data_IF_631329949344
#
_entry.id   IF_631329949344
#
_cell.length_a   1.000
_cell.length_b   1.000
_cell.length_c   1.000
_cell.angle_alpha   90.00
_cell.angle_beta   90.00
_cell.angle_gamma   90.00
#
_symmetry.space_group_name_H-M   'P 1'
#
loop_
_entity.id
_entity.type
_entity.pdbx_description
1 polymer ?
#
# COMPACT_ATOMS: atom_id res chain seq x y z
N UNK A 1 12.40 -26.08 6.43
CA UNK A 1 12.56 -24.21 6.16
C UNK A 1 10.95 -23.86 6.81
N UNK A 2 11.14 -22.88 7.84
CA UNK A 2 9.91 -22.10 8.11
C UNK A 2 9.80 -21.12 7.25
N UNK A 3 8.61 -20.56 7.50
CA UNK A 3 7.62 -19.35 6.44
C UNK A 3 9.26 -17.62 6.76
N UNK A 4 9.88 -17.57 8.35
CA UNK A 4 11.08 -17.19 8.37
C UNK A 4 12.07 -17.14 6.95
N UNK A 5 12.27 -18.60 7.70
CA UNK A 5 13.64 -18.94 6.87
C UNK A 5 13.15 -18.31 5.27
N UNK A 6 12.13 -18.83 4.84
CA UNK A 6 12.01 -18.48 3.37
C UNK A 6 11.65 -16.93 2.92
N UNK A 7 11.03 -16.71 4.07
CA UNK A 7 11.02 -15.00 3.56
C UNK A 7 12.57 -14.04 3.18
N UNK A 8 13.58 -14.62 4.81
CA UNK A 8 14.99 -14.53 4.99
C UNK A 8 15.30 -14.51 3.57
N UNK A 9 15.34 -15.92 3.20
CA UNK A 9 16.55 -16.07 1.42
C UNK A 9 15.44 -15.13 0.60
N UNK A 10 14.18 -15.50 0.21
CA UNK A 10 13.80 -14.25 -0.80
C UNK A 10 14.20 -12.86 -0.48
N UNK A 11 14.65 -12.17 0.89
CA UNK A 11 15.21 -11.02 0.90
C UNK A 11 16.50 -11.06 0.44
N UNK A 12 17.18 -11.76 0.96
CA UNK A 12 18.89 -11.95 0.38
C UNK A 12 18.63 -12.29 -1.14
N UNK A 13 18.43 -12.75 -1.38
CA UNK A 13 18.39 -13.42 -3.09
C UNK A 13 17.97 -11.96 -3.72
N UNK A 14 17.05 -11.16 -3.35
CA UNK A 14 16.65 -9.47 -4.10
C UNK A 14 18.18 -8.45 -3.32
N UNK A 15 18.29 -8.36 -2.09
CA UNK A 15 19.41 -7.90 -1.87
C UNK A 15 21.01 -7.86 -2.26
N UNK A 16 20.90 -9.43 -2.68
CA UNK A 16 21.98 -9.81 -3.22
C UNK A 16 21.91 -10.31 -5.03
N UNK A 17 21.06 -9.46 -5.49
CA UNK A 17 20.59 -9.53 -7.14
C UNK A 17 20.48 -10.97 -7.56
N UNK A 18 20.30 -11.88 -7.23
CA UNK A 18 20.36 -13.60 -7.89
C UNK A 18 19.38 -13.20 -9.11
N UNK A 19 20.41 -13.68 -10.62
CA UNK A 19 19.63 -13.64 -11.34
C UNK A 19 18.18 -14.12 -11.64
N UNK A 20 17.65 -15.42 -10.88
CA UNK A 20 16.86 -15.66 -11.00
C UNK A 20 15.31 -14.61 -10.98
N UNK A 21 15.93 -13.40 -10.63
CA UNK A 21 15.09 -12.00 -10.37
C UNK A 21 14.82 -11.06 -11.09
N UNK A 22 15.73 -11.25 -12.07
CA UNK A 22 16.54 -10.08 -12.62
C UNK A 22 15.32 -9.62 -14.05
N UNK A 23 14.38 -10.25 -14.52
CA UNK A 23 13.54 -9.95 -16.14
C UNK A 23 12.08 -9.07 -15.30
N UNK A 24 11.54 -9.82 -14.76
CA UNK A 24 10.45 -9.04 -14.82
C UNK A 24 9.25 -8.99 -13.85
N UNK A 25 9.93 -9.77 -12.54
CA UNK A 25 8.83 -9.98 -11.57
C UNK A 25 9.82 -9.43 -10.17
N UNK A 26 10.94 -8.45 -10.55
CA UNK A 26 11.21 -7.31 -9.42
C UNK A 26 11.06 -6.66 -8.73
N UNK A 27 10.02 -5.89 -9.51
CA UNK A 27 9.20 -4.73 -8.99
C UNK A 27 8.28 -5.40 -8.08
N UNK A 28 7.66 -6.76 -8.60
CA UNK A 28 6.49 -7.60 -7.42
C UNK A 28 6.83 -7.92 -5.97
N UNK A 29 8.43 -8.24 -6.19
CA UNK A 29 9.14 -8.76 -4.36
C UNK A 29 9.87 -7.75 -3.97
N UNK A 30 9.78 -6.26 -4.76
CA UNK A 30 10.41 -5.59 -4.13
C UNK A 30 9.47 -4.56 -3.54
N UNK A 31 9.63 -4.35 -2.22
CA UNK A 31 8.86 -3.27 -1.54
C UNK A 31 8.78 -2.46 -1.76
N UNK A 32 7.58 -0.97 -2.16
CA UNK A 32 7.42 0.06 -2.19
C UNK A 32 7.28 1.10 -0.94
N UNK A 33 8.25 2.16 -1.16
CA UNK A 33 8.59 2.48 0.15
C UNK A 33 7.43 2.90 0.68
N UNK A 34 7.09 4.24 -0.13
CA UNK A 34 5.61 4.66 -0.05
C UNK A 34 4.64 4.81 -0.79
N UNK A 35 2.93 4.88 -0.84
CA UNK A 35 2.02 4.53 -1.90
C UNK A 35 2.41 5.94 -3.59
N UNK A 36 2.35 5.31 -4.29
CA UNK A 36 1.99 6.58 -5.35
C UNK A 36 0.64 6.85 -5.81
N UNK A 37 -0.09 6.31 -4.49
CA UNK A 37 -1.66 7.12 -4.71
C UNK A 37 -2.03 8.07 -3.73
N UNK A 38 -3.14 8.55 -4.41
CA UNK A 38 -3.46 9.96 -3.47
C UNK A 38 -4.71 9.72 -2.65
N UNK A 39 -3.71 9.04 -1.54
CA UNK A 39 -4.44 8.42 -0.32
C UNK A 39 -5.47 9.51 0.40
N UNK A 40 -5.30 10.37 0.74
CA UNK A 40 -5.68 11.55 1.78
C UNK A 40 -6.88 11.94 0.71
N UNK A 41 -7.26 12.22 -0.82
CA UNK A 41 -8.52 12.55 -1.28
C UNK A 41 -9.22 11.38 -1.51
N UNK A 42 -8.83 10.16 -1.91
CA UNK A 42 -9.42 8.95 -2.55
C UNK A 42 -10.18 8.55 -1.35
N UNK A 43 -9.76 8.27 0.04
CA UNK A 43 -10.51 7.75 1.65
C UNK A 43 -11.09 8.76 2.15
N UNK A 44 -11.27 9.64 1.63
CA UNK A 44 -11.97 11.33 2.19
C UNK A 44 -13.52 10.97 2.12
N UNK A 45 -13.73 10.78 0.84
CA UNK A 45 -15.26 10.11 0.94
C UNK A 45 -15.73 8.77 1.74
N UNK A 46 -15.48 8.54 2.69
CA UNK A 46 -15.69 6.86 2.91
C UNK A 46 -15.92 7.50 4.44
N UNK A 47 -17.07 6.99 5.32
CA UNK A 47 -16.81 7.13 6.44
C UNK A 47 -16.72 5.43 6.84
N UNK A 48 -15.51 5.27 7.52
CA UNK A 48 -15.20 3.78 7.53
C UNK A 48 -14.86 3.51 9.51
N UNK A 49 -15.70 4.78 10.01
CA UNK A 49 -15.58 4.12 11.60
C UNK A 49 -16.28 2.92 11.55
N UNK A 50 -16.12 2.27 12.73
CA UNK A 50 -16.46 0.90 13.36
C UNK A 50 -16.56 -0.19 12.12
N UNK A 51 -15.77 0.16 11.16
CA UNK A 51 -16.43 -1.05 9.70
C UNK A 51 -14.83 -2.10 9.55
N UNK A 52 -15.33 -3.01 9.15
CA UNK A 52 -14.24 -3.99 8.92
C UNK A 52 -14.06 -3.57 7.66
N UNK A 53 -12.19 -3.32 7.33
CA UNK A 53 -11.78 -2.87 5.78
C UNK A 53 -11.02 -3.84 5.81
N UNK A 54 -10.30 -3.84 4.76
CA UNK A 54 -9.54 -5.07 3.65
C UNK A 54 -8.97 -3.84 2.68
N UNK A 55 -7.66 -4.07 2.61
CA UNK A 55 -7.14 -3.52 1.53
C UNK A 55 -5.74 -4.44 1.19
N UNK A 56 -5.45 -3.94 -0.26
CA UNK A 56 -4.01 -3.93 -1.00
C UNK A 56 -2.84 -3.84 0.38
N UNK A 57 -2.05 -4.44 0.30
CA UNK A 57 -1.11 -3.50 1.79
C UNK A 57 -0.05 -2.90 0.86
N UNK A 58 0.68 -3.24 -0.03
CA UNK A 58 1.31 -2.94 -1.06
C UNK A 58 2.91 -2.16 0.09
N UNK A 59 2.89 -0.49 0.14
CA UNK A 59 3.29 -0.20 1.16
C UNK A 59 3.53 0.35 2.27
N UNK A 60 2.28 -0.36 2.51
CA UNK A 60 1.79 -0.40 4.09
C UNK A 60 0.76 0.99 4.73
N UNK A 61 1.06 2.40 3.43
CA UNK A 61 0.59 3.56 3.39
C UNK A 61 -1.01 3.98 3.42
N UNK A 62 -1.79 2.74 3.19
CA UNK A 62 -3.43 2.14 2.69
C UNK A 62 -3.58 1.85 4.31
N UNK A 63 -2.71 1.05 5.09
CA UNK A 63 -3.47 0.37 6.77
C UNK A 63 -2.98 1.81 7.37
N UNK A 64 -2.40 2.59 7.41
CA UNK A 64 -2.04 4.03 8.27
C UNK A 64 -3.29 5.04 8.18
N UNK A 65 -3.46 5.29 6.58
CA UNK A 65 -4.70 5.88 6.17
C UNK A 65 -5.91 5.40 6.64
N UNK A 66 -6.15 4.11 6.54
CA UNK A 66 -7.36 3.38 6.81
C UNK A 66 -7.51 3.74 8.55
N UNK A 67 -6.44 3.52 9.19
CA UNK A 67 -6.60 3.75 10.87
C UNK A 67 -7.02 5.32 11.20
N UNK A 68 -6.87 6.41 10.57
CA UNK A 68 -7.34 7.17 10.80
C UNK A 68 -9.26 7.60 10.72
N UNK A 69 -9.45 6.16 9.92
CA UNK A 69 -10.54 5.97 9.80
C UNK A 69 -11.64 5.39 10.92
N UNK A 70 -10.70 5.37 12.14
CA UNK A 70 -11.02 4.14 12.93
C UNK A 70 -12.15 3.54 12.35
N UNK A 71 -11.71 2.20 11.71
CA UNK A 71 -12.13 0.53 11.67
C UNK A 71 -12.01 0.17 12.60
N UNK A 72 -12.87 -0.59 12.82
CA UNK A 72 -13.28 -2.02 14.12
C UNK A 72 -12.19 -2.79 13.49
N UNK A 73 -11.78 -2.49 12.23
CA UNK A 73 -10.49 -4.10 11.82
C UNK A 73 -9.85 -3.68 10.69
N UNK A 74 -8.75 -4.18 10.59
CA UNK A 74 -8.50 -3.89 9.26
C UNK A 74 -7.60 -4.95 8.69
N UNK A 75 -7.63 -5.32 7.43
CA UNK A 75 -7.33 -6.48 7.18
C UNK A 75 -6.28 -6.23 5.46
N UNK A 76 -5.03 -6.52 5.78
CA UNK A 76 -3.93 -6.34 4.61
C UNK A 76 -3.61 -7.50 4.09
N UNK A 77 -3.84 -7.01 2.50
CA UNK A 77 -3.51 -8.68 1.91
C UNK A 77 -2.55 -8.35 0.82
N UNK A 78 -1.47 -9.41 0.63
CA UNK A 78 -0.66 -8.90 -0.62
C UNK A 78 0.01 -10.83 -0.97
N UNK A 79 0.13 -10.59 -2.30
CA UNK A 79 0.89 -11.81 -2.44
C UNK A 79 2.71 -11.49 -2.15
N UNK A 80 3.16 -10.71 -2.38
CA UNK A 80 4.49 -10.42 -1.78
C UNK A 80 4.32 -10.41 0.05
N UNK A 81 5.35 -11.45 0.28
CA UNK A 81 5.00 -11.75 1.98
C UNK A 81 6.08 -10.32 2.84
N UNK A 82 6.85 -9.90 2.15
CA UNK A 82 7.70 -9.53 2.69
C UNK A 82 7.37 -8.05 3.45
N UNK A 83 5.87 -7.16 2.41
CA UNK A 83 4.55 -6.49 2.73
C UNK A 83 4.72 -6.54 4.08
N UNK A 84 3.96 -7.71 4.83
CA UNK A 84 3.58 -8.12 5.85
C UNK A 84 4.86 -7.13 7.01
N UNK A 85 6.20 -8.11 6.99
CA UNK A 85 6.95 -7.15 7.95
C UNK A 85 7.17 -5.81 7.47
N UNK A 86 7.40 -5.04 6.17
CA UNK A 86 7.16 -3.76 6.51
C UNK A 86 6.45 -2.85 7.25
N UNK A 87 5.38 -3.42 6.83
CA UNK A 87 4.03 -2.53 7.52
C UNK A 87 4.29 -2.91 9.22
N UNK A 88 4.51 -3.98 9.59
CA UNK A 88 4.69 -3.82 11.58
C UNK A 88 6.33 -2.76 11.49
N UNK A 89 7.08 -2.82 10.63
CA UNK A 89 8.25 -1.87 10.95
C UNK A 89 8.03 -0.24 11.01
N UNK A 90 6.89 -0.06 9.75
CA UNK A 90 6.07 0.88 9.58
C UNK A 90 5.63 1.46 10.91
N UNK A 91 4.56 0.60 11.54
CA UNK A 91 4.02 0.74 12.50
C UNK A 91 4.64 0.85 13.97
N UNK A 92 5.90 0.19 13.87
CA UNK A 92 6.51 -0.06 14.64
C UNK A 92 7.53 1.20 15.25
N UNK A 93 7.65 1.55 14.17
CA UNK A 93 8.45 2.94 14.20
C UNK A 93 7.80 4.52 15.17
N UNK A 94 6.49 4.22 14.64
CA UNK A 94 6.01 5.20 15.42
C UNK A 94 5.81 5.19 16.95
N UNK A 95 6.33 4.70 17.79
CA UNK A 95 6.85 5.18 19.19
C UNK A 95 7.95 5.09 19.05
N UNK A 96 9.05 5.32 18.26
CA UNK A 96 10.28 6.01 18.72
C UNK A 96 10.32 7.40 17.46
N UNK A 97 9.74 7.75 16.14
CA UNK A 97 9.72 8.70 15.59
C UNK A 97 8.80 9.56 15.86
N UNK A 98 9.13 10.84 16.71
CA UNK A 98 7.96 11.65 16.80
C UNK A 98 7.75 12.79 16.52
N UNK A 99 7.99 12.63 14.96
CA UNK A 99 7.55 13.59 14.01
C UNK A 99 7.53 13.20 12.35
N UNK A 100 6.40 13.22 11.59
CA UNK A 100 6.54 12.89 10.16
C UNK A 100 7.80 13.20 9.59
N UNK A 101 8.44 14.24 10.11
CA UNK A 101 9.85 14.25 9.18
C UNK A 101 10.99 13.55 9.72
N UNK A 102 10.96 13.29 10.78
CA UNK A 102 11.62 12.08 11.23
C UNK A 102 11.33 10.51 10.37
N UNK A 103 10.13 10.38 10.95
CA UNK A 103 9.57 9.10 9.64
C UNK A 103 10.06 9.08 8.40
N UNK A 104 9.77 10.27 7.58
CA UNK A 104 10.52 10.38 6.39
C UNK A 104 12.05 10.09 5.93
N UNK A 105 12.87 10.89 7.09
CA UNK A 105 13.84 10.22 6.83
C UNK A 105 14.50 9.04 7.21
N UNK A 106 13.64 8.71 8.01
CA UNK A 106 14.08 7.10 7.88
C UNK A 106 13.48 6.31 7.01
N UNK A 107 12.80 6.46 6.40
CA UNK A 107 12.23 5.22 5.15
C UNK A 107 12.03 5.93 3.99
N UNK A 108 13.27 6.93 3.95
CA UNK A 108 13.15 7.70 2.45
C UNK A 108 14.22 7.44 2.06
N UNK A 109 14.58 7.07 0.19
CA UNK A 109 16.02 7.76 0.03
C UNK A 109 16.00 8.52 -0.53
N UNK A 110 17.05 9.57 -0.37
CA UNK A 110 17.58 10.77 -1.30
C UNK A 110 18.52 10.37 -1.83
N UNK A 111 18.47 10.94 -3.27
CA UNK A 111 19.78 10.48 -4.05
C UNK A 111 20.67 11.62 -4.14
N UNK A 112 20.54 12.64 -3.50
CA UNK A 112 21.16 13.55 -3.39
C UNK A 112 22.15 13.98 -2.34
N UNK A 113 23.66 13.32 -2.63
CA UNK A 113 24.13 13.79 -1.52
C UNK A 113 24.81 15.46 -1.40
N UNK A 114 24.13 16.01 -2.14
CA UNK A 114 24.78 17.26 -2.90
C UNK A 114 24.04 18.54 -1.49
N UNK A 115 22.67 18.18 -1.07
CA UNK A 115 21.82 19.19 -0.37
C UNK A 115 21.38 18.63 1.11
N UNK A 116 22.11 17.51 1.28
CA UNK A 116 22.19 16.91 2.73
C UNK A 116 24.11 16.83 3.27
N UNK A 117 23.81 17.62 3.85
CA UNK A 117 25.63 18.00 4.19
C UNK A 117 25.79 16.70 5.73
N UNK A 118 25.11 16.91 6.39
CA UNK A 118 25.00 16.36 7.77
C UNK A 118 23.83 15.43 8.20
N UNK A 119 23.41 14.99 7.70
CA UNK A 119 22.64 13.68 8.44
C UNK A 119 21.77 12.67 7.85
N UNK A 120 22.42 11.93 6.73
CA UNK A 120 21.56 10.50 5.97
C UNK A 120 20.72 9.43 7.14
N UNK A 121 19.81 9.80 7.76
CA UNK A 121 19.09 8.31 8.59
C UNK A 121 18.00 7.55 7.53
N UNK A 122 18.44 7.46 6.43
CA UNK A 122 17.54 6.08 5.93
C UNK A 122 17.92 5.06 6.91
N UNK A 123 17.12 4.10 7.29
CA UNK A 123 17.38 3.33 7.50
C UNK A 123 18.19 2.97 8.08
N UNK A 124 18.71 4.42 9.28
CA UNK A 124 19.90 4.28 10.42
C UNK A 124 20.29 2.99 11.33
N UNK A 125 20.98 2.54 11.78
CA UNK A 125 21.08 1.01 12.29
C UNK A 125 20.95 1.61 13.92
N UNK A 126 20.78 2.74 14.45
CA UNK A 126 21.05 2.84 16.02
C UNK A 126 19.71 3.54 16.19
N UNK A 127 18.80 4.42 14.77
CA UNK A 127 17.18 4.40 14.92
C UNK A 127 16.66 3.20 15.19
N UNK A 128 16.77 2.04 14.16
CA UNK A 128 16.32 1.06 13.56
C UNK A 128 16.30 -0.04 15.31
N UNK A 129 17.48 -0.03 15.69
CA UNK A 129 17.56 -0.75 17.31
C UNK A 129 16.45 -0.44 17.92
N UNK A 130 16.44 1.17 18.13
CA UNK A 130 15.32 1.48 19.10
C UNK A 130 14.10 1.10 19.06
N UNK A 131 13.69 0.95 17.53
CA UNK A 131 12.47 0.59 16.79
C UNK A 131 12.36 -0.81 17.09
N UNK A 132 13.44 -1.72 16.58
CA UNK A 132 13.49 -3.40 17.34
C UNK A 132 12.81 -3.57 18.52
N UNK A 133 12.72 -2.52 19.29
CA UNK A 133 12.41 -3.11 20.62
C UNK A 133 10.47 -2.88 20.46
N UNK A 134 10.52 -2.29 19.32
CA UNK A 134 8.46 -2.48 19.34
C UNK A 134 8.30 -3.28 18.44
N UNK A 135 9.00 -4.16 17.59
CA UNK A 135 8.93 -5.14 16.88
C UNK A 135 8.51 -6.64 17.50
N UNK A 136 7.62 -7.37 16.81
CA UNK A 136 7.46 -8.54 18.09
C UNK A 136 7.48 -9.64 16.70
N UNK A 137 7.83 -11.20 17.17
CA UNK A 137 7.31 -12.33 16.73
C UNK A 137 8.08 -12.17 15.32
N UNK A 138 8.19 -13.19 14.04
CA UNK A 138 8.55 -13.06 12.93
C UNK A 138 9.35 -11.43 12.26
N UNK A 139 8.32 -10.65 12.39
CA UNK A 139 9.12 -9.58 12.29
C UNK A 139 10.10 -8.96 12.54
N UNK A 140 10.56 -9.03 14.12
CA UNK A 140 11.53 -8.42 15.07
C UNK A 140 12.57 -9.36 13.76
N UNK A 141 12.94 -10.79 14.06
CA UNK A 141 13.76 -11.60 13.67
C UNK A 141 13.96 -11.39 12.03
N UNK A 142 13.18 -10.92 11.26
CA UNK A 142 13.85 -10.65 9.85
C UNK A 142 13.93 -9.48 10.20
N UNK A 143 14.04 -8.46 10.30
CA UNK A 143 14.56 -7.12 10.29
C UNK A 143 15.91 -7.21 11.27
N UNK A 144 16.07 -7.79 12.37
CA UNK A 144 17.18 -7.86 13.61
C UNK A 144 17.94 -8.52 12.28
N UNK A 145 17.67 -9.74 11.79
CA UNK A 145 18.85 -10.48 10.46
C UNK A 145 18.95 -9.61 9.56
N UNK A 146 18.29 -9.04 9.06
CA UNK A 146 18.89 -8.01 7.57
C UNK A 146 19.56 -7.27 8.19
N UNK A 147 19.48 -5.82 9.62
CA UNK A 147 20.30 -5.22 9.57
C UNK A 147 21.69 -5.67 10.50
N UNK A 148 21.64 -7.06 10.94
CA UNK A 148 22.50 -7.92 11.29
C UNK A 148 23.64 -7.78 10.13
N UNK A 149 23.49 -8.56 8.63
CA UNK A 149 23.77 -9.22 8.01
C UNK A 149 24.24 -7.90 6.86
N UNK A 150 23.77 -7.02 6.53
CA UNK A 150 23.72 -5.92 5.47
C UNK A 150 23.94 -4.40 5.86
N UNK A 151 24.38 -3.54 5.48
CA UNK A 151 24.44 -2.27 5.50
C UNK A 151 22.85 -2.00 5.57
N UNK A 152 22.67 -0.33 5.75
CA UNK A 152 21.28 0.13 5.78
C UNK A 152 20.98 0.58 4.38
N UNK A 153 22.25 1.60 3.84
CA UNK A 153 21.86 1.85 2.52
C UNK A 153 21.76 0.67 1.54
N UNK A 154 22.58 -0.72 1.78
CA UNK A 154 21.85 -1.56 0.57
C UNK A 154 20.92 -2.49 1.10
N UNK A 155 20.05 -2.66 2.30
CA UNK A 155 18.94 -2.78 2.46
C UNK A 155 18.02 -1.98 1.78
N UNK A 156 17.84 -0.81 1.95
CA UNK A 156 17.24 0.40 1.19
C UNK A 156 17.27 0.31 -0.33
N UNK A 157 18.48 0.41 -1.00
CA UNK A 157 18.47 0.52 -2.19
C UNK A 157 18.34 -0.91 -2.92
N UNK A 158 18.57 -2.26 -2.34
CA UNK A 158 17.93 -3.40 -2.99
C UNK A 158 16.94 -4.46 -2.89
N UNK A 159 16.82 -3.73 -1.55
CA UNK A 159 15.04 -4.71 -1.17
C UNK A 159 13.99 -3.84 -1.87
N UNK A 160 14.23 -2.29 -1.82
CA UNK A 160 12.70 -1.53 -2.07
C UNK A 160 13.07 -1.14 -3.65
N UNK A 161 12.03 -0.70 -4.14
CA UNK A 161 11.88 0.14 -5.30
C UNK A 161 12.29 1.21 -5.31
N UNK A 162 12.91 2.27 -6.20
CA UNK A 162 13.00 3.06 -6.88
C UNK A 162 11.52 3.87 -7.22
N UNK A 163 11.28 5.25 -6.55
CA UNK A 163 10.31 5.74 -7.16
C UNK A 163 11.20 6.96 -7.79
N UNK A 164 10.92 7.87 -8.27
CA UNK A 164 11.09 8.87 -8.85
C UNK A 164 10.55 10.41 -8.16
N UNK A 165 9.68 9.61 -7.73
CA UNK A 165 8.22 10.67 -6.88
C UNK A 165 8.06 10.68 -5.42
N UNK A 166 9.39 10.78 -5.23
CA UNK A 166 9.55 10.76 -3.60
C UNK A 166 10.21 11.92 -3.13
N UNK A 167 9.15 12.95 -3.78
CA UNK A 167 9.24 14.93 -2.78
C UNK A 167 8.31 15.00 -1.58
N UNK A 168 9.13 14.92 -0.67
CA UNK A 168 8.45 15.02 0.85
C UNK A 168 7.29 16.14 0.30
N UNK A 169 7.11 16.99 -0.01
CA UNK A 169 6.22 17.94 -0.20
C UNK A 169 5.03 17.35 -0.80
N UNK A 170 4.92 16.37 -1.72
CA UNK A 170 3.83 15.46 -2.63
C UNK A 170 3.54 14.33 -1.77
N UNK A 171 4.48 13.78 -0.73
CA UNK A 171 3.65 12.79 0.40
C UNK A 171 3.11 13.15 1.56
N UNK A 172 3.47 14.80 1.94
CA UNK A 172 2.75 15.46 2.85
C UNK A 172 1.44 15.83 1.84
N UNK A 173 1.19 15.82 0.93
CA UNK A 173 -0.17 16.83 -0.18
C UNK A 173 -0.95 15.09 0.04
N UNK A 174 -0.37 13.87 -0.05
CA UNK A 174 -1.05 12.97 -0.48
C UNK A 174 -1.65 11.55 0.35
N UNK A 175 -0.56 11.84 1.58
CA UNK A 175 -0.65 10.92 2.65
C UNK A 175 -1.18 11.84 4.20
N UNK A 176 -2.49 11.98 4.52
CA UNK A 176 -3.11 12.71 5.39
C UNK A 176 -2.37 12.28 6.74
N UNK A 177 -1.91 10.67 7.00
CA UNK A 177 -1.03 10.61 8.56
C UNK A 177 0.61 11.49 8.51
N UNK A 178 0.31 12.16 7.45
CA UNK A 178 2.16 12.69 7.78
C UNK A 178 1.75 13.60 8.16
N UNK A 179 0.27 14.39 8.01
CA UNK A 179 -0.05 15.90 9.10
C UNK A 179 0.40 15.76 10.55
N UNK A 180 0.67 16.78 11.50
CA UNK A 180 0.65 16.34 12.43
C UNK A 180 0.13 15.87 13.44
N UNK A 181 -1.20 16.59 12.82
CA UNK A 181 -2.46 16.24 13.83
C UNK A 181 -2.40 15.12 13.83
N UNK A 182 -2.74 14.08 12.47
CA UNK A 182 -3.19 12.96 12.28
C UNK A 182 -1.69 12.11 12.96
N UNK A 183 -0.60 12.65 12.29
CA UNK A 183 0.85 11.81 12.88
C UNK A 183 0.44 11.63 14.66
N UNK A 184 0.56 12.26 15.19
CA UNK A 184 -0.12 12.50 16.90
C UNK A 184 -1.17 11.46 17.01
N UNK A 185 -2.05 11.37 16.16
CA UNK A 185 -3.21 10.60 16.89
C UNK A 185 -2.45 9.36 16.48
N UNK A 186 -1.77 8.89 15.07
CA UNK A 186 -1.11 7.28 15.05
C UNK A 186 -0.07 7.07 16.25
N UNK A 187 0.37 8.05 17.10
CA UNK A 187 1.18 7.68 17.61
C UNK A 187 1.21 7.46 19.10
N UNK A 188 0.24 8.03 19.63
CA UNK A 188 -1.14 7.96 20.87
C UNK A 188 -1.95 6.45 20.96
N UNK A 189 -1.91 6.57 19.49
CA UNK A 189 -3.72 5.34 19.61
C UNK A 189 -2.56 4.02 18.52
N UNK A 190 -1.05 3.67 18.56
CA UNK A 190 -0.96 2.56 17.17
C UNK A 190 -1.20 1.07 18.25
N UNK A 191 -1.15 1.33 19.67
CA UNK A 191 -1.59 0.04 20.21
C UNK A 191 -2.89 -0.36 20.17
N UNK A 192 -4.13 0.47 19.17
CA UNK A 192 -5.52 0.27 19.26
C UNK A 192 -5.59 0.16 17.90
N UNK A 193 -4.76 -0.30 17.36
CA UNK A 193 -4.78 -0.85 15.83
C UNK A 193 -5.15 -2.36 15.70
N UNK A 194 -6.15 -2.74 15.32
CA UNK A 194 -6.67 -4.02 15.37
C UNK A 194 -6.18 -4.30 13.40
N UNK A 195 -5.07 -5.10 13.48
CA UNK A 195 -4.46 -5.37 12.31
C UNK A 195 -3.82 -6.67 11.87
N UNK A 196 -4.42 -6.88 10.98
CA UNK A 196 -3.78 -8.51 10.36
C UNK A 196 -3.06 -8.36 8.98
N UNK A 197 -2.17 -8.93 8.88
CA UNK A 197 -1.56 -9.47 7.38
C UNK A 197 -1.90 -10.62 6.87
N UNK A 198 -2.26 -11.33 6.22
CA UNK A 198 -2.73 -12.07 5.17
C UNK A 198 -1.71 -12.16 3.96
N UNK A 199 -0.26 -12.85 3.74
CA UNK A 199 0.20 -13.38 2.14
C UNK A 199 -0.78 -14.17 1.86
N UNK A 200 -1.49 -13.58 0.78
CA UNK A 200 -2.79 -14.35 -0.04
C UNK A 200 -2.78 -13.90 -1.93
N UNK A 201 -3.34 -14.48 -2.17
CA UNK A 201 -3.49 -13.65 -3.69
C UNK A 201 -4.73 -13.31 -3.72
N UNK A 202 -4.62 -12.13 -3.87
CA UNK A 202 -6.38 -11.37 -3.80
C UNK A 202 -7.63 -12.10 -4.50
N UNK A 203 -6.81 -13.13 -5.61
CA UNK A 203 -8.18 -13.57 -6.47
C UNK A 203 -8.68 -14.99 -5.40
N UNK A 204 -7.95 -15.26 -4.32
CA UNK A 204 -8.22 -16.40 -3.36
C UNK A 204 -8.94 -15.93 -2.37
N UNK A 205 -9.43 -14.43 -2.67
CA UNK A 205 -10.09 -13.96 -1.10
C UNK A 205 -11.32 -14.42 -0.49
N UNK A 206 -12.29 -15.12 -0.83
CA UNK A 206 -13.76 -15.80 -0.39
C UNK A 206 -12.92 -17.31 0.16
N UNK A 207 -11.87 -17.59 0.10
CA UNK A 207 -11.24 -19.08 0.78
C UNK A 207 -10.59 -18.69 2.06
N UNK A 208 -9.75 -17.19 1.48
CA UNK A 208 -9.00 -17.38 2.83
C UNK A 208 -9.33 -16.06 4.30
N UNK A 209 -10.58 -15.41 4.01
CA UNK A 209 -10.78 -14.32 4.53
C UNK A 209 -12.26 -14.91 4.56
N UNK A 210 -12.39 -15.47 5.83
CA UNK A 210 -14.15 -16.06 6.46
C UNK A 210 -14.86 -14.83 7.13
N UNK A 211 -14.44 -13.86 7.39
CA UNK A 211 -15.87 -12.62 8.06
C UNK A 211 -15.94 -11.77 6.55
N UNK A 212 -17.12 -11.41 6.73
CA UNK A 212 -17.94 -10.32 5.74
C UNK A 212 -17.25 -9.01 5.84
N UNK A 213 -17.03 -8.39 4.94
CA UNK A 213 -16.48 -6.68 4.85
C UNK A 213 -17.27 -5.66 4.76
N UNK A 214 -16.69 -4.63 5.16
CA UNK A 214 -17.95 -3.51 4.94
C UNK A 214 -16.89 -2.59 3.69
N UNK A 215 -15.93 -2.77 3.63
CA UNK A 215 -14.69 -2.11 2.52
C UNK A 215 -14.01 -2.74 2.13
N UNK A 216 -13.56 -2.79 0.57
CA UNK A 216 -12.13 -3.35 0.13
C UNK A 216 -11.54 -2.53 -0.85
N UNK A 217 -10.26 -2.39 -0.50
CA UNK A 217 -9.97 -1.62 -1.93
C UNK A 217 -8.60 -2.32 -2.17
N UNK A 218 -8.74 -2.18 -3.62
CA UNK A 218 -7.87 -3.06 -4.20
C UNK A 218 -6.47 -1.59 -4.91
N UNK A 219 -6.64 -1.24 -4.06
CA UNK A 219 -5.18 -0.09 -4.90
C UNK A 219 -5.77 0.52 -6.16
N UNK A 220 -4.56 0.39 -7.20
CA UNK A 220 -4.55 0.65 -8.82
C UNK A 220 -4.58 -0.87 -9.72
N UNK A 221 -4.83 -2.22 -8.93
CA UNK A 221 -5.25 -3.72 -9.00
C UNK A 221 -5.55 -3.70 -10.64
N UNK A 222 -7.03 -2.63 -11.06
CA UNK A 222 -6.91 -2.70 -12.04
C UNK A 222 -6.34 -2.56 -13.42
N UNK A 223 -4.90 -1.74 -12.98
CA UNK A 223 -4.06 -1.93 -14.21
C UNK A 223 -3.26 -2.91 -14.74
N UNK A 224 -3.58 -3.58 -13.32
CA UNK A 224 -2.99 -5.24 -13.97
C UNK A 224 -3.91 -6.10 -14.24
N UNK A 225 -5.20 -5.48 -14.59
CA UNK A 225 -6.52 -6.81 -14.49
C UNK A 225 -5.54 -7.36 -16.25
N UNK A 226 -4.78 -6.94 -17.01
CA UNK A 226 -4.65 -7.64 -18.51
C UNK A 226 -3.22 -8.87 -17.62
N UNK A 227 -3.01 -8.76 -16.59
CA UNK A 227 -1.66 -9.95 -16.17
C UNK A 227 -2.49 -11.02 -15.75
N UNK A 228 -4.17 -10.69 -14.38
CA UNK A 228 -5.15 -11.66 -14.04
C UNK A 228 -5.81 -12.72 -15.28
N UNK A 229 -5.67 -12.52 -16.14
CA UNK A 229 -6.27 -13.13 -17.48
C UNK A 229 -5.68 -12.52 -19.18
N UNK A 230 -4.57 -13.23 -19.54
CA UNK A 230 -3.83 -13.18 -20.66
C UNK A 230 -4.89 -12.96 -21.80
N UNK A 231 -5.49 -14.31 -21.57
CA UNK A 231 -6.80 -14.36 -23.17
C UNK A 231 -8.05 -13.55 -22.58
N UNK A 232 -8.39 -13.29 -22.05
CA UNK A 232 -9.55 -12.28 -21.54
C UNK A 232 -9.54 -11.67 -19.89
N UNK A 233 -8.96 -10.43 -20.14
CA UNK A 233 -8.51 -8.98 -19.21
C UNK A 233 -9.79 -9.10 -17.95
N UNK A 234 -10.87 -8.93 -19.34
CA UNK A 234 -11.88 -8.23 -18.35
C UNK A 234 -13.08 -9.40 -17.83
N UNK A 235 -12.81 -10.54 -18.14
CA UNK A 235 -13.41 -11.79 -17.73
C UNK A 235 -12.36 -11.63 -16.12
N UNK A 236 -11.37 -12.04 -16.10
CA UNK A 236 -10.36 -12.06 -14.98
C UNK A 236 -10.95 -11.09 -13.71
N UNK A 237 -11.25 -9.75 -14.30
CA UNK A 237 -11.18 -8.56 -13.38
C UNK A 237 -12.59 -9.07 -13.00
N UNK A 238 -13.99 -9.47 -13.78
CA UNK A 238 -15.04 -9.56 -12.98
C UNK A 238 -14.61 -10.53 -12.16
N UNK A 239 -14.34 -11.97 -12.38
CA UNK A 239 -14.35 -13.03 -11.42
C UNK A 239 -13.56 -12.16 -10.43
N UNK A 240 -12.69 -11.58 -10.19
CA UNK A 240 -12.31 -10.85 -8.96
C UNK A 240 -12.91 -10.15 -8.44
N UNK A 241 -13.90 -9.55 -8.99
CA UNK A 241 -14.75 -8.36 -8.01
C UNK A 241 -15.97 -9.39 -7.57
N UNK A 242 -16.77 -10.40 -8.19
CA UNK A 242 -17.52 -11.34 -7.79
C UNK A 242 -17.05 -11.96 -6.80
N UNK A 243 -16.14 -12.79 -7.19
CA UNK A 243 -15.60 -13.21 -5.71
C UNK A 243 -15.29 -12.64 -4.13
N UNK A 244 -14.94 -11.76 -4.42
CA UNK A 244 -14.92 -10.51 -3.45
C UNK A 244 -15.66 -9.75 -2.60
N UNK A 245 -17.06 -10.39 -3.77
CA UNK A 245 -18.77 -9.69 -3.63
C UNK A 245 -19.18 -10.57 -2.38
N UNK A 246 -19.10 -11.92 -2.72
CA UNK A 246 -19.06 -12.81 -1.81
C UNK A 246 -18.77 -12.65 -0.40
N UNK A 247 -17.87 -12.34 0.16
CA UNK A 247 -17.28 -11.72 2.00
C UNK A 247 -17.91 -10.21 1.65
N UNK A 248 -18.44 -9.52 1.25
CA UNK A 248 -18.98 -8.01 1.19
C UNK A 248 -20.38 -8.25 1.93
N UNK A 249 -20.72 -7.27 3.12
CA UNK A 249 -21.89 -7.10 3.75
C UNK A 249 -22.47 -6.17 2.68
N UNK A 250 -24.50 -6.37 2.69
CA UNK A 250 -24.75 -5.54 2.11
C UNK A 250 -24.36 -3.89 2.37
N UNK A 251 -24.68 -3.18 1.43
CA UNK A 251 -23.83 -1.48 1.28
C UNK A 251 -22.53 -1.61 1.23
N UNK A 252 -21.75 -2.80 1.69
CA UNK A 252 -20.61 -2.89 1.74
C UNK A 252 -19.81 -2.39 0.50
N UNK A 253 -18.70 -1.90 -0.33
CA UNK A 253 -18.19 -1.43 -0.79
C UNK A 253 -16.98 -1.86 -1.16
N UNK A 254 -16.93 -2.17 -2.93
CA UNK A 254 -15.51 -2.44 -3.57
C UNK A 254 -14.80 -1.17 -4.03
N UNK A 255 -13.81 -0.64 -3.50
CA UNK A 255 -12.84 0.50 -4.68
C UNK A 255 -11.71 -0.23 -5.37
N UNK A 256 -12.25 -0.74 -6.41
CA UNK A 256 -11.94 -1.67 -7.30
C UNK A 256 -10.56 -1.10 -8.44
N UNK A 257 -10.22 -0.17 -8.11
CA UNK A 257 -9.29 0.53 -9.08
C UNK A 257 -9.40 1.95 -8.84
N UNK A 258 -7.45 2.71 -8.51
CA UNK A 258 -7.56 3.29 -8.84
C UNK A 258 -6.55 4.14 -10.07
N UNK A 259 -7.69 4.57 -10.94
CA UNK A 259 -7.17 5.04 -12.10
C UNK A 259 -6.17 6.27 -12.23
N UNK A 260 -4.85 6.29 -12.76
CA UNK A 260 -4.22 7.57 -13.59
C UNK A 260 -4.55 8.02 -14.82
N UNK A 261 -4.80 9.46 -14.80
CA UNK A 261 -4.84 9.76 -16.22
C UNK A 261 -6.16 9.33 -16.92
N UNK A 262 -7.43 9.94 -15.48
CA UNK A 262 -8.85 9.32 -16.42
C UNK A 262 -9.08 10.14 -17.51
N UNK A 263 -8.88 10.86 -17.75
CA UNK A 263 -8.91 12.01 -19.67
C UNK A 263 -8.67 10.75 -20.65
N UNK A 264 -7.35 10.47 -20.37
CA UNK A 264 -6.92 9.56 -21.67
C UNK A 264 -7.30 7.86 -21.47
N UNK A 265 -8.14 7.15 -20.30
CA UNK A 265 -8.29 6.11 -20.38
C UNK A 265 -10.36 5.80 -20.30
N UNK A 266 -10.80 6.83 -21.27
CA UNK A 266 -12.07 6.87 -20.98
C UNK A 266 -12.99 5.74 -21.84
N UNK A 267 -12.50 5.05 -22.31
CA UNK A 267 -13.33 3.51 -23.31
C UNK A 267 -13.00 2.44 -22.00
N UNK A 268 -11.63 1.90 -21.53
CA UNK A 268 -12.06 1.18 -20.90
C UNK A 268 -12.53 1.10 -19.84
N UNK A 269 -12.34 2.39 -18.81
CA UNK A 269 -13.49 2.55 -18.35
C UNK A 269 -15.08 2.27 -18.25
N UNK A 270 -15.32 2.63 -18.91
CA UNK A 270 -16.91 2.06 -19.34
C UNK A 270 -17.07 0.59 -19.70
N UNK A 271 -16.35 0.03 -20.16
CA UNK A 271 -16.12 -1.58 -20.16
C UNK A 271 -16.28 -2.02 -18.93
N UNK A 272 -15.25 -1.88 -17.92
CA UNK A 272 -15.18 -2.27 -16.86
C UNK A 272 -16.65 -2.29 -16.10
N UNK A 273 -16.87 -0.73 -15.95
CA UNK A 273 -18.63 -0.22 -15.32
C UNK A 273 -19.54 -1.09 -15.82
N UNK A 274 -19.74 -1.79 -17.49
CA UNK A 274 -20.98 -1.83 -17.92
C UNK A 274 -20.49 -3.28 -17.45
N UNK A 275 -19.32 -4.30 -17.38
CA UNK A 275 -20.07 -5.46 -17.28
C UNK A 275 -20.43 -6.00 -15.84
N UNK A 276 -20.14 -5.41 -14.85
CA UNK A 276 -20.68 -5.88 -13.50
C UNK A 276 -21.90 -4.87 -13.08
N UNK A 277 -23.02 -3.66 -13.97
CA UNK A 277 -23.78 -2.85 -13.86
C UNK A 277 -25.32 -3.54 -13.32
N UNK A 278 -25.16 -5.12 -13.68
CA UNK A 278 -26.78 -5.86 -13.69
C UNK A 278 -26.77 -6.75 -12.53
N UNK A 279 -25.78 -7.37 -12.07
CA UNK A 279 -25.80 -8.55 -11.55
C UNK A 279 -25.61 -8.42 -9.90
N UNK A 280 -25.12 -7.94 -9.49
CA UNK A 280 -24.48 -7.76 -7.81
C UNK A 280 -24.73 -6.44 -7.01
N UNK A 281 -24.04 -5.74 -8.13
CA UNK A 281 -24.07 -4.12 -7.29
C UNK A 281 -25.01 -3.15 -8.12
N UNK A 282 -25.15 -2.48 -7.20
CA UNK A 282 -25.34 -1.09 -7.79
C UNK A 282 -25.04 0.04 -8.97
N UNK A 283 -25.12 0.90 -9.52
CA UNK A 283 -24.90 1.27 -10.72
C UNK A 283 -23.10 1.47 -9.87
N UNK A 284 -22.42 1.66 -10.30
CA UNK A 284 -20.90 2.17 -9.97
C UNK A 284 -20.63 3.35 -10.26
N UNK A 285 -20.04 3.90 -9.39
CA UNK A 285 -20.10 5.08 -9.01
C UNK A 285 -18.37 5.32 -9.31
N UNK A 286 -17.66 6.49 -10.12
CA UNK A 286 -16.78 7.01 -9.86
C UNK A 286 -16.97 8.25 -9.15
N UNK A 287 -16.26 8.17 -8.37
CA UNK A 287 -15.46 9.27 -7.06
C UNK A 287 -14.24 9.88 -8.15
N UNK A 288 -14.55 11.46 -8.76
CA UNK A 288 -14.33 11.83 -9.60
C UNK A 288 -13.45 13.03 -8.26
N UNK A 289 -12.40 12.84 -8.04
CA UNK A 289 -11.72 13.89 -6.80
C UNK A 289 -10.41 14.14 -7.69
N UNK A 290 -10.52 15.60 -8.06
CA UNK A 290 -9.54 16.21 -7.94
C UNK A 290 -8.33 15.92 -7.78
N UNK A 291 -7.69 14.89 -7.93
CA UNK A 291 -6.17 14.43 -7.76
C UNK A 291 -5.50 14.70 -8.37
N UNK A 292 -4.61 15.58 -8.08
CA UNK A 292 -3.44 15.94 -8.62
C UNK A 292 -2.73 14.94 -9.02
N UNK A 293 -1.47 14.20 -9.88
CA UNK A 293 -1.10 13.69 -9.87
C UNK A 293 0.23 14.16 -9.35
N UNK A 294 0.72 12.80 -8.86
CA UNK A 294 2.21 12.88 -7.80
C UNK A 294 3.26 13.52 -8.76
N UNK A 295 3.25 12.99 -10.19
CA UNK A 295 4.17 13.56 -11.14
C UNK A 295 3.94 14.78 -11.40
N UNK A 296 2.47 15.54 -11.21
CA UNK A 296 2.45 16.46 -11.95
C UNK A 296 2.74 17.53 -10.60
N UNK A 297 3.24 17.02 -9.55
CA UNK A 297 3.28 18.24 -8.05
C UNK A 297 4.94 18.22 -8.12
N UNK A 298 5.37 17.18 -8.96
CA UNK A 298 6.85 17.71 -8.67
C UNK A 298 7.50 18.66 -10.08
N UNK A 299 6.40 18.71 -11.10
CA UNK A 299 6.75 19.76 -12.14
C UNK A 299 6.37 21.03 -11.99
N UNK A 300 5.40 21.64 -10.91
CA UNK A 300 4.86 22.72 -10.81
C UNK A 300 3.91 22.90 -12.22
N UNK A 301 3.61 22.06 -12.84
CA UNK A 301 2.29 22.12 -13.97
C UNK A 301 1.26 22.06 -13.45
N UNK A 302 0.32 22.76 -13.94
CA UNK A 302 -1.07 22.99 -13.63
C UNK A 302 -1.49 21.81 -14.59
N UNK A 303 -1.69 20.71 -14.33
CA UNK A 303 -2.11 19.76 -15.79
C UNK A 303 -3.53 19.41 -15.41
N UNK A 304 -4.12 19.79 -15.79
CA UNK A 304 -5.82 19.55 -16.04
C UNK A 304 -6.41 17.84 -15.79
N UNK A 305 -5.40 16.87 -15.44
CA UNK A 305 -5.49 15.65 -15.97
C UNK A 305 -6.29 14.98 -14.20
N UNK A 306 -6.71 14.08 -14.26
CA UNK A 306 -7.42 13.80 -13.06
C UNK A 306 -6.84 12.37 -12.41
N UNK A 307 -7.11 11.91 -11.90
CA UNK A 307 -6.80 10.30 -11.45
C UNK A 307 -8.71 10.44 -10.54
N UNK A 308 -8.92 8.68 -10.95
CA UNK A 308 -10.17 8.79 -10.25
C UNK A 308 -10.13 7.30 -9.38
N UNK A 309 -10.94 6.76 -8.75
CA UNK A 309 -11.78 5.62 -8.19
C UNK A 309 -12.82 5.24 -8.80
N UNK A 310 -13.18 3.84 -9.40
CA UNK A 310 -14.11 2.93 -9.46
C UNK A 310 -14.39 2.38 -8.22
N UNK A 311 -15.96 2.50 -7.85
CA UNK A 311 -16.43 2.39 -6.56
C UNK A 311 -17.51 1.21 -7.02
N UNK A 312 -17.82 0.24 -6.61
CA UNK A 312 -19.15 -1.25 -6.39
C UNK A 312 -19.48 -1.14 -5.38
N UNK A 313 -20.92 -0.67 -4.93
CA UNK A 313 -21.79 -1.14 -3.88
C UNK A 313 -22.51 -2.27 -3.86
N UNK A 314 -22.46 -3.22 -2.92
CA UNK A 314 -23.18 -4.55 -2.98
C UNK A 314 -24.72 -3.78 -2.65
N UNK A 315 -25.60 -4.40 -3.43
CA UNK A 315 -27.37 -4.61 -3.48
C UNK A 315 -27.28 -4.92 -1.81
#
# INVERSE_FOLDING_TARGET
MTKLELYLQLAYDLIEEKEKYVEYYWQFYRLWPFTTINMKEYLQSFNLENKKCTTIQESSDHILELFLKKPKKIIGVDTNPLTGHYGNLKLASFAVLGTAREYLDFFRWHDYPKFCKNNYKAFDKDIFQEIANYLSGDSKLFWEELFRKYEPVKIRTKLFNETDEENNQALYQTLSYLSEGNYNYIVNNRDKIDFTFKNIDIRNFKEEIEEKQDFTTLSNLIIYANSMDSDNPLQGYQELIENLSLRLNKEGKIVAGYLYDIENEEDDREIYKQALRDKIFKEPEYSYQYVRKMHDLHKNEHSMNHDAVLVYTKK
#
